data_IF_446764674263
#
_entry.id   IF_446764674263
#
_cell.length_a   1.000
_cell.length_b   1.000
_cell.length_c   1.000
_cell.angle_alpha   90.00
_cell.angle_beta   90.00
_cell.angle_gamma   90.00
#
_symmetry.space_group_name_H-M   'P 1'
#
loop_
_entity.id
_entity.type
_entity.pdbx_description
1 polymer ?
#
# COMPACT_ATOMS: atom_id res chain seq x y z
N UNK A 1 4.57 -21.56 -13.74
CA UNK A 1 4.04 -20.33 -12.87
C UNK A 1 2.83 -20.68 -12.38
N UNK A 2 2.75 -21.56 -10.94
CA UNK A 2 1.36 -21.54 -10.66
C UNK A 2 1.27 -19.82 -9.95
N UNK A 3 -0.16 -19.53 -10.69
CA UNK A 3 -0.60 -18.63 -9.90
C UNK A 3 -1.23 -18.80 -9.02
N UNK A 4 -0.27 -17.88 -7.85
CA UNK A 4 -0.36 -17.86 -5.96
C UNK A 4 -1.29 -17.19 -5.94
N UNK A 5 -3.29 -17.11 -5.16
CA UNK A 5 -4.02 -16.75 -5.13
C UNK A 5 -3.30 -15.29 -3.94
N UNK A 6 -4.05 -14.40 -3.63
CA UNK A 6 -3.67 -13.63 -2.73
C UNK A 6 -3.96 -13.79 -1.32
N UNK A 7 -4.86 -14.54 -0.94
CA UNK A 7 -5.53 -15.04 0.02
C UNK A 7 -4.25 -16.12 0.52
N UNK A 8 -3.34 -16.93 -0.56
CA UNK A 8 -2.15 -18.05 -0.32
C UNK A 8 -1.14 -16.96 0.40
N UNK A 9 -0.84 -16.08 -0.64
CA UNK A 9 0.31 -15.28 -0.41
C UNK A 9 0.41 -14.56 0.70
N UNK A 10 -0.35 -13.91 1.65
CA UNK A 10 -0.72 -13.40 2.80
C UNK A 10 -0.26 -14.45 3.64
N UNK A 11 -0.32 -15.53 3.53
CA UNK A 11 -0.37 -16.75 4.75
C UNK A 11 0.49 -17.43 4.66
N UNK A 12 1.45 -17.00 3.24
CA UNK A 12 3.26 -17.78 3.37
C UNK A 12 3.76 -16.77 3.81
N UNK A 13 5.07 -17.48 5.06
CA UNK A 13 5.87 -17.38 5.79
C UNK A 13 7.03 -16.66 5.36
N UNK A 14 7.27 -16.04 3.50
CA UNK A 14 8.18 -15.67 3.37
C UNK A 14 7.37 -14.27 2.34
N UNK A 15 6.43 -14.85 1.60
CA UNK A 15 5.83 -14.11 0.85
C UNK A 15 5.16 -13.10 1.80
N UNK A 16 4.26 -13.20 2.90
CA UNK A 16 3.73 -12.11 4.00
C UNK A 16 4.46 -11.32 4.31
N UNK A 17 5.44 -10.96 4.80
CA UNK A 17 6.58 -10.33 5.49
C UNK A 17 7.07 -9.06 4.30
N UNK A 18 7.37 -9.78 3.07
CA UNK A 18 7.42 -9.27 1.59
C UNK A 18 6.76 -8.41 1.06
N UNK A 19 5.24 -8.52 1.01
CA UNK A 19 4.18 -8.02 0.53
C UNK A 19 4.31 -6.88 1.91
N UNK A 20 4.16 -7.34 2.89
CA UNK A 20 3.69 -6.27 4.20
C UNK A 20 4.97 -4.90 4.10
N UNK A 21 6.05 -5.57 3.33
CA UNK A 21 7.66 -4.30 3.51
C UNK A 21 7.42 -3.77 2.34
N UNK A 22 6.70 -4.12 1.29
CA UNK A 22 6.16 -3.18 0.23
C UNK A 22 5.36 -2.10 0.09
N UNK A 23 4.18 -2.62 1.03
CA UNK A 23 3.48 -1.47 1.68
C UNK A 23 4.02 -0.75 2.27
N UNK A 24 5.06 -0.79 2.98
CA UNK A 24 5.15 0.35 3.74
C UNK A 24 6.26 1.19 3.05
N UNK A 25 7.12 0.43 2.15
CA UNK A 25 8.00 1.11 1.38
C UNK A 25 6.96 2.32 0.26
N UNK A 26 5.85 1.65 0.16
CA UNK A 26 4.97 2.38 -0.82
C UNK A 26 4.61 3.80 0.23
N UNK A 27 4.23 3.44 1.34
CA UNK A 27 3.66 4.62 1.86
C UNK A 27 4.68 5.78 2.51
N UNK A 28 5.87 5.42 2.37
CA UNK A 28 7.61 5.77 2.80
C UNK A 28 7.22 6.82 1.34
N UNK A 29 7.12 6.13 0.23
CA UNK A 29 7.52 7.27 -0.95
C UNK A 29 6.35 8.88 -0.99
N UNK A 30 5.30 8.37 -0.58
CA UNK A 30 3.93 9.48 -0.40
C UNK A 30 4.89 10.43 0.65
N UNK A 31 5.52 10.10 1.73
CA UNK A 31 6.22 10.97 3.00
C UNK A 31 7.27 11.79 2.12
N UNK A 32 8.24 11.18 1.44
CA UNK A 32 8.94 12.03 0.30
C UNK A 32 8.45 12.95 -0.40
N UNK A 33 7.17 12.19 -1.22
CA UNK A 33 6.70 13.54 -2.51
C UNK A 33 6.27 14.43 -1.32
N UNK A 34 5.63 14.16 0.03
CA UNK A 34 5.61 15.30 1.07
C UNK A 34 6.35 16.39 1.41
N UNK A 35 7.59 15.78 1.89
CA UNK A 35 8.77 16.22 2.10
C UNK A 35 9.38 17.10 1.15
N UNK A 36 9.20 16.77 0.04
CA UNK A 36 9.72 17.09 -1.27
C UNK A 36 9.12 18.47 -2.33
N UNK A 37 8.20 18.44 -1.01
CA UNK A 37 6.78 19.95 -1.49
C UNK A 37 6.32 19.84 -2.48
N UNK A 38 6.03 18.06 -3.55
CA UNK A 38 5.74 17.95 -4.01
C UNK A 38 3.92 17.53 -4.73
N UNK A 39 3.11 18.82 -4.03
CA UNK A 39 1.91 19.28 -3.72
C UNK A 39 0.96 18.69 -5.02
N UNK A 40 1.68 18.93 -6.34
CA UNK A 40 1.03 19.06 -7.23
C UNK A 40 0.42 17.20 -7.82
N UNK A 41 1.51 16.35 -7.02
CA UNK A 41 1.02 15.09 -7.38
C UNK A 41 0.10 14.97 -6.31
N UNK A 42 0.78 14.68 -5.38
CA UNK A 42 -0.20 15.07 -3.59
C UNK A 42 -1.46 14.63 -4.05
N UNK A 43 -1.82 16.19 -4.58
CA UNK A 43 -3.11 16.63 -4.68
C UNK A 43 -4.40 15.94 -5.69
N UNK A 44 -3.68 15.11 -6.67
CA UNK A 44 -4.55 13.68 -7.19
C UNK A 44 -4.92 13.18 -6.60
N UNK A 45 -4.32 12.57 -5.13
CA UNK A 45 -5.04 11.42 -4.50
C UNK A 45 -5.90 12.71 -2.93
N UNK A 46 -6.99 11.75 -3.02
CA UNK A 46 -7.76 12.26 -1.48
C UNK A 46 -7.15 12.05 -0.92
N UNK A 47 -7.95 13.08 0.20
CA UNK A 47 -7.05 13.09 1.85
C UNK A 47 -7.86 11.50 2.61
N UNK A 48 -8.41 10.54 1.94
CA UNK A 48 -8.65 9.46 2.63
C UNK A 48 -7.68 8.30 2.23
N UNK A 49 -7.12 8.71 0.91
CA UNK A 49 -5.62 7.60 0.28
C UNK A 49 -4.77 7.90 1.40
N UNK A 50 -4.22 8.90 1.56
CA UNK A 50 -3.26 9.43 2.36
C UNK A 50 -3.11 9.03 3.42
N UNK A 51 -4.34 9.43 4.24
CA UNK A 51 -4.42 8.99 5.59
C UNK A 51 -4.48 7.61 5.75
N UNK A 52 -5.06 6.53 4.75
CA UNK A 52 -5.05 4.92 4.65
C UNK A 52 -3.92 4.55 4.54
N UNK A 53 -2.58 5.25 3.54
CA UNK A 53 -1.57 4.88 3.52
C UNK A 53 -0.26 5.11 4.62
N UNK A 54 -0.84 6.01 5.39
CA UNK A 54 0.04 6.27 6.85
C UNK A 54 -0.78 5.19 8.05
N UNK A 55 -2.18 5.13 7.81
CA UNK A 55 -3.09 3.54 8.79
C UNK A 55 -2.81 2.49 8.56
N UNK A 56 -2.22 2.23 7.53
CA UNK A 56 -1.61 0.37 7.27
C UNK A 56 -0.41 0.35 7.53
N UNK A 57 0.15 1.34 7.00
CA UNK A 57 1.73 1.04 7.31
C UNK A 57 2.31 1.72 9.14
N UNK A 58 1.60 2.23 9.55
CA UNK A 58 1.37 2.51 11.66
C UNK A 58 0.87 0.61 12.02
N UNK A 59 -0.42 0.03 11.39
CA UNK A 59 -0.64 -1.16 11.74
C UNK A 59 0.58 -2.22 11.30
N UNK A 60 1.21 -2.52 10.31
CA UNK A 60 2.19 -3.03 9.52
C UNK A 60 3.23 -2.94 10.79
N UNK A 61 4.05 -1.82 10.99
CA UNK A 61 4.32 -1.65 12.33
C UNK A 61 4.48 -1.95 13.15
N UNK A 62 3.17 -2.15 13.98
CA UNK A 62 3.12 -1.98 15.39
C UNK A 62 2.17 -3.99 15.43
N UNK A 63 1.26 -4.47 14.66
CA UNK A 63 0.57 -5.60 14.29
C UNK A 63 1.96 -6.65 14.14
N UNK A 64 2.95 -6.81 14.66
CA UNK A 64 3.84 -8.08 13.53
C UNK A 64 3.07 -9.49 13.94
N UNK A 65 2.17 -9.90 15.02
CA UNK A 65 1.64 -11.08 15.74
C UNK A 65 0.31 -11.34 15.43
N UNK A 66 -0.41 -10.12 15.46
CA UNK A 66 -2.11 -10.34 15.54
C UNK A 66 -3.16 -9.83 15.00
N UNK A 67 -2.61 -9.27 13.28
CA UNK A 67 -3.08 -8.68 12.64
C UNK A 67 -3.84 -9.47 11.87
N UNK A 68 -4.97 -8.60 11.68
CA UNK A 68 -6.49 -8.83 10.87
C UNK A 68 -5.75 -9.30 9.40
N UNK A 69 -5.70 -10.17 8.55
CA UNK A 69 -4.85 -10.27 7.58
C UNK A 69 -5.70 -10.00 5.97
N UNK A 70 -7.42 -10.10 6.66
CA UNK A 70 -8.46 -9.59 6.14
C UNK A 70 -7.73 -8.04 5.68
N UNK A 71 -7.50 -6.76 6.11
CA UNK A 71 -6.79 -5.63 6.37
C UNK A 71 -5.84 -5.61 4.89
N UNK A 72 -4.65 -6.29 4.65
CA UNK A 72 -4.40 -6.45 3.97
C UNK A 72 -4.64 -7.13 3.18
N UNK A 73 -5.31 -8.21 2.93
CA UNK A 73 -6.23 -8.48 1.60
C UNK A 73 -6.73 -7.33 1.05
N UNK A 74 -7.41 -6.99 1.53
CA UNK A 74 -8.06 -5.60 1.03
C UNK A 74 -7.25 -4.41 0.68
N UNK A 75 -6.53 -4.05 1.29
CA UNK A 75 -5.63 -3.29 0.29
C UNK A 75 -5.25 -3.73 -0.79
N UNK A 76 -4.22 -4.76 -0.93
CA UNK A 76 -3.96 -5.89 -2.05
C UNK A 76 -4.78 -5.43 -2.94
N UNK A 77 -6.00 -6.15 -2.82
CA UNK A 77 -7.21 -6.68 -3.65
C UNK A 77 -7.90 -4.61 -4.46
N UNK A 78 -7.80 -4.27 -3.52
CA UNK A 78 -8.93 -3.02 -3.61
C UNK A 78 -8.22 -1.77 -3.44
N UNK A 79 -7.45 -1.10 -2.63
CA UNK A 79 -6.49 -0.22 -2.48
C UNK A 79 -4.98 0.37 -3.61
N UNK A 80 -4.40 -0.88 -3.57
CA UNK A 80 -3.41 -0.47 -4.42
C UNK A 80 -3.67 -0.59 -6.27
N UNK A 81 -4.92 -1.61 -6.55
CA UNK A 81 -5.41 -1.30 -8.12
C UNK A 81 -5.45 0.14 -8.08
N UNK A 82 -6.36 0.86 -7.39
CA UNK A 82 -6.81 1.70 -7.53
C UNK A 82 -5.47 3.04 -7.59
N UNK A 83 -4.78 3.01 -6.54
CA UNK A 83 -3.28 3.85 -6.31
C UNK A 83 -2.50 3.55 -7.69
N UNK A 84 -2.66 2.53 -8.18
CA UNK A 84 -1.69 1.88 -9.48
C UNK A 84 -2.89 2.98 -10.86
N UNK A 85 -4.15 3.01 -11.09
CA UNK A 85 -4.66 3.76 -11.83
C UNK A 85 -4.63 5.24 -11.62
N UNK A 86 -4.45 5.99 -10.70
CA UNK A 86 -4.21 7.20 -10.09
C UNK A 86 -2.83 7.24 -10.89
N UNK A 87 -1.93 6.60 -10.36
CA UNK A 87 -0.34 6.74 -10.62
C UNK A 87 -0.16 7.18 -12.25
N UNK A 88 -0.66 5.81 -12.87
CA UNK A 88 -0.45 5.55 -14.43
C UNK A 88 -1.42 6.75 -15.25
N UNK A 89 -2.73 7.47 -14.39
CA UNK A 89 -3.53 8.61 -14.83
C UNK A 89 -2.02 9.87 -15.37
N UNK A 90 -1.46 9.90 -13.86
CA UNK A 90 -0.89 11.10 -13.54
C UNK A 90 0.56 10.84 -14.61
N UNK A 91 1.03 9.85 -14.81
CA UNK A 91 2.39 10.11 -16.08
C UNK A 91 1.91 9.95 -17.36
N UNK A 92 0.52 10.15 -17.43
CA UNK A 92 0.17 9.98 -18.88
C UNK A 92 0.20 11.79 -19.08
N UNK A 93 -0.11 12.34 -18.19
CA UNK A 93 -0.35 14.32 -18.41
C UNK A 93 0.92 14.22 -18.84
#
# INVERSE_FOLDING_TARGET
>A
NKEIKVTQAINDKLIKPAIRMNIVRIAEQFTKLKDDNEFKILEEFSSNDLKGLNAVRNYIAHDYDSADDNIIEDVIRYNLPILKTIIEKIKKK
#
